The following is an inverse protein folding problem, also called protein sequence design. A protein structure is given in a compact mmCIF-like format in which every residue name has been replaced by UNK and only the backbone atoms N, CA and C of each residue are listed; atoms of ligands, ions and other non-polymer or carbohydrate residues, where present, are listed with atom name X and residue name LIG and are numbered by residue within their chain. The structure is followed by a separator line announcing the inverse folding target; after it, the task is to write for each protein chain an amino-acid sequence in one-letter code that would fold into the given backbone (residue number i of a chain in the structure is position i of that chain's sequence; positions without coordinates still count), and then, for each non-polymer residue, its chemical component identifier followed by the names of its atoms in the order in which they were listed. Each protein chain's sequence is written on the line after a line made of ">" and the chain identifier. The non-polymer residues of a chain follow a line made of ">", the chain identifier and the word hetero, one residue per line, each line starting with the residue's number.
data_IF_605583669318
#
_entry.id   IF_605583669318
#
_cell.length_a   1.000
_cell.length_b   1.000
_cell.length_c   1.000
_cell.angle_alpha   90.00
_cell.angle_beta   90.00
_cell.angle_gamma   90.00
#
_symmetry.space_group_name_H-M   'P 1'
#
loop_
_entity.id
_entity.type
_entity.pdbx_description
1 polymer ?
#
# COMPACT_ATOMS: atom_id res chain seq x y z
N UNK A 1 -14.08 -30.75 3.29
CA UNK A 1 -14.20 -31.10 1.63
C UNK A 1 -12.79 -30.37 1.69
N UNK A 2 -11.46 -31.06 1.07
CA UNK A 2 -9.91 -30.39 0.89
C UNK A 2 -10.22 -30.61 -0.58
N UNK A 3 -10.40 -29.13 -1.01
CA UNK A 3 -10.95 -28.92 -2.82
C UNK A 3 -9.17 -28.99 -3.49
N UNK A 4 -9.21 -29.75 -4.29
CA UNK A 4 -8.33 -30.24 -5.44
C UNK A 4 -7.04 -29.18 -5.54
N UNK A 5 -6.93 -27.93 -5.28
CA UNK A 5 -5.84 -26.72 -5.22
C UNK A 5 -4.97 -27.17 -4.17
N UNK A 6 -5.73 -27.19 -3.53
CA UNK A 6 -4.69 -27.88 -1.86
C UNK A 6 -4.05 -28.71 -2.08
N UNK A 7 -4.51 -29.49 -2.24
CA UNK A 7 -3.98 -30.74 -2.76
C UNK A 7 -2.01 -30.82 -3.81
N UNK A 8 -2.40 -29.66 -4.40
CA UNK A 8 -1.36 -29.74 -5.17
C UNK A 8 -0.01 -28.50 -4.30
N UNK A 9 -0.38 -28.22 -3.59
CA UNK A 9 0.48 -27.01 -2.71
C UNK A 9 1.19 -27.68 -1.76
N UNK A 10 0.32 -28.21 -1.05
CA UNK A 10 0.87 -28.92 0.31
C UNK A 10 2.39 -30.02 -0.33
N UNK A 11 1.81 -30.41 -0.86
CA UNK A 11 3.10 -31.75 -1.35
C UNK A 11 4.66 -31.12 -1.73
N UNK A 12 4.56 -29.99 -2.41
CA UNK A 12 5.22 -29.36 -3.05
C UNK A 12 6.42 -28.55 -1.63
N UNK A 13 5.74 -27.97 -0.74
CA UNK A 13 5.74 -27.08 0.18
C UNK A 13 7.07 -28.13 0.91
N UNK A 14 5.79 -29.04 1.52
CA UNK A 14 6.46 -30.49 2.12
C UNK A 14 7.71 -31.15 1.74
N UNK A 15 7.81 -31.16 0.00
CA UNK A 15 8.89 -31.13 -0.48
C UNK A 15 9.90 -30.62 -0.37
N UNK A 16 10.24 -29.04 -0.32
CA UNK A 16 11.31 -28.18 -0.27
C UNK A 16 11.56 -28.17 1.04
N UNK A 17 10.58 -28.13 2.31
CA UNK A 17 10.97 -28.51 3.23
C UNK A 17 11.72 -29.48 4.13
N UNK A 18 11.92 -30.72 3.17
CA UNK A 18 12.16 -31.73 3.62
C UNK A 18 13.45 -31.92 4.50
N UNK A 19 14.46 -31.12 3.57
CA UNK A 19 15.87 -30.87 3.44
C UNK A 19 16.59 -30.35 4.99
N UNK A 20 15.72 -29.15 5.71
CA UNK A 20 15.80 -28.50 6.70
C UNK A 20 16.50 -27.29 6.23
N UNK A 21 15.68 -26.25 4.59
CA UNK A 21 16.67 -25.53 4.14
C UNK A 21 16.96 -24.16 5.08
N UNK A 22 17.58 -23.32 5.03
CA UNK A 22 18.08 -21.98 5.98
C UNK A 22 16.88 -20.97 4.94
N UNK A 23 17.07 -20.94 3.96
CA UNK A 23 16.08 -20.02 2.74
C UNK A 23 14.95 -20.82 2.13
N UNK A 24 13.71 -20.39 2.23
CA UNK A 24 12.87 -21.05 1.22
C UNK A 24 12.53 -20.17 0.10
N UNK A 25 12.91 -20.09 -1.03
CA UNK A 25 12.17 -19.25 -2.39
C UNK A 25 10.91 -19.96 -2.87
N UNK A 26 10.13 -18.86 -2.88
CA UNK A 26 8.59 -19.00 -3.40
C UNK A 26 8.64 -18.69 -4.61
N UNK A 27 8.23 -18.56 -5.78
CA UNK A 27 7.84 -18.01 -7.10
C UNK A 27 6.64 -17.96 -7.18
N UNK A 28 5.98 -17.36 -7.54
CA UNK A 28 4.47 -16.44 -7.27
C UNK A 28 4.04 -17.54 -6.83
N UNK A 29 3.82 -18.04 -5.68
CA UNK A 29 3.14 -18.75 -5.02
C UNK A 29 1.96 -19.15 -4.57
N UNK A 30 1.07 -17.81 -5.30
CA UNK A 30 -0.50 -17.49 -5.23
C UNK A 30 -0.80 -17.35 -6.37
N UNK A 31 -0.27 -16.79 -7.78
CA UNK A 31 -0.88 -16.69 -8.95
C UNK A 31 -2.17 -17.69 -9.55
N UNK A 32 -2.07 -18.71 -9.25
CA UNK A 32 -3.07 -19.47 -9.64
C UNK A 32 -4.25 -19.74 -8.46
N UNK A 33 -4.18 -18.77 -7.51
CA UNK A 33 -4.91 -19.59 -6.49
C UNK A 33 -6.28 -18.38 -6.45
N UNK A 34 -7.67 -18.71 -5.79
CA UNK A 34 -8.57 -18.33 -5.39
C UNK A 34 -8.38 -17.61 -4.13
N UNK A 35 -8.78 -16.31 -3.59
CA UNK A 35 -8.62 -15.82 -2.56
C UNK A 35 -8.31 -16.38 -1.09
N UNK A 36 -9.45 -17.34 -1.08
CA UNK A 36 -9.30 -18.31 0.22
C UNK A 36 -8.36 -18.95 0.35
N UNK A 37 -7.76 -20.02 -0.46
CA UNK A 37 -6.93 -20.75 -0.78
C UNK A 37 -5.29 -19.93 -0.94
N UNK A 38 -5.27 -18.45 -1.56
CA UNK A 38 -4.07 -17.85 -1.43
C UNK A 38 -3.91 -17.32 0.17
N UNK A 39 -5.05 -16.97 0.68
CA UNK A 39 -4.92 -16.67 2.35
C UNK A 39 -4.70 -18.13 3.04
N UNK A 40 -4.63 -19.03 2.85
CA UNK A 40 -3.92 -20.40 3.28
C UNK A 40 -2.93 -20.54 3.22
N UNK A 41 -2.82 -20.27 2.33
CA UNK A 41 -1.15 -20.70 2.03
C UNK A 41 -0.22 -19.40 2.06
N UNK A 42 -0.28 -18.29 1.87
CA UNK A 42 0.63 -17.37 3.24
C UNK A 42 0.64 -17.36 4.43
N UNK A 43 -0.78 -18.17 5.04
CA UNK A 43 -0.91 -17.98 6.48
C UNK A 43 0.06 -19.58 6.77
N UNK A 44 0.00 -20.91 5.92
CA UNK A 44 1.12 -21.75 5.82
C UNK A 44 2.86 -21.31 6.25
N UNK A 45 2.68 -20.29 5.16
CA UNK A 45 4.48 -20.09 4.76
C UNK A 45 4.80 -19.30 5.79
N UNK A 46 3.99 -18.34 6.52
CA UNK A 46 4.64 -17.63 7.53
C UNK A 46 4.53 -18.05 9.08
N UNK A 47 3.59 -19.63 9.18
CA UNK A 47 3.39 -20.86 10.11
C UNK A 47 5.05 -21.58 9.67
N UNK A 48 5.00 -21.60 8.71
CA UNK A 48 6.79 -22.29 8.41
C UNK A 48 7.91 -21.48 8.80
N UNK A 49 7.54 -20.01 8.33
CA UNK A 49 8.91 -19.27 9.31
C UNK A 49 8.96 -19.23 10.26
N UNK A 50 7.49 -18.77 11.31
CA UNK A 50 8.06 -18.70 12.55
C UNK A 50 8.41 -20.12 13.88
N UNK A 51 8.05 -21.51 13.21
CA UNK A 51 8.41 -22.58 13.67
C UNK A 51 9.40 -23.04 13.55
N UNK A 52 10.26 -22.50 11.89
CA UNK A 52 11.49 -23.72 11.51
C UNK A 52 12.87 -22.23 11.19
N UNK A 53 12.26 -21.09 12.09
CA UNK A 53 13.22 -20.61 11.69
C UNK A 53 13.99 -19.84 10.52
N UNK A 54 13.24 -20.29 9.21
CA UNK A 54 13.57 -20.40 7.87
C UNK A 54 13.71 -18.95 6.84
N UNK A 55 14.34 -18.18 6.88
CA UNK A 55 13.91 -17.13 5.88
C UNK A 55 13.56 -17.39 4.22
N UNK A 56 12.49 -16.73 4.46
CA UNK A 56 11.34 -17.08 2.80
C UNK A 56 11.78 -15.52 2.36
N UNK A 57 11.65 -16.10 0.70
CA UNK A 57 12.31 -14.85 -0.40
C UNK A 57 11.06 -15.10 -1.22
N UNK A 58 9.95 -13.85 -0.92
CA UNK A 58 8.76 -14.69 -2.36
C UNK A 58 8.96 -13.49 -3.48
N UNK A 59 8.95 -14.32 -4.53
CA UNK A 59 8.47 -13.36 -5.82
C UNK A 59 7.07 -12.90 -6.71
N UNK A 60 6.63 -12.01 -6.46
CA UNK A 60 5.60 -11.78 -6.81
C UNK A 60 5.21 -10.53 -7.51
N UNK A 61 4.06 -10.46 -8.31
CA UNK A 61 3.69 -9.18 -8.30
C UNK A 61 2.55 -8.28 -7.99
N UNK A 62 1.87 -9.55 -6.52
CA UNK A 62 0.71 -9.19 -6.15
C UNK A 62 1.45 -8.58 -4.88
N UNK A 63 0.89 -7.12 -4.55
CA UNK A 63 1.00 -6.24 -3.25
C UNK A 63 0.61 -6.28 -2.52
N UNK A 64 -0.56 -7.40 -2.47
CA UNK A 64 -1.66 -7.67 -1.29
C UNK A 64 -0.50 -8.81 -0.81
N UNK A 65 0.37 -9.63 -1.39
CA UNK A 65 1.13 -10.85 -0.72
C UNK A 65 1.87 -9.83 -0.05
N UNK A 66 2.86 -8.91 -0.52
CA UNK A 66 3.86 -8.20 0.14
C UNK A 66 3.25 -7.64 1.43
N UNK A 67 2.04 -6.82 0.99
CA UNK A 67 1.83 -6.20 2.41
C UNK A 67 1.38 -7.16 3.68
N UNK A 68 0.41 -8.26 3.10
CA UNK A 68 -0.01 -9.17 4.64
C UNK A 68 1.41 -10.23 4.86
N UNK A 69 2.26 -10.47 4.29
CA UNK A 69 3.48 -11.34 5.18
C UNK A 69 4.49 -10.88 5.17
N UNK A 70 5.08 -9.99 4.49
CA UNK A 70 6.55 -9.50 3.57
C UNK A 70 7.08 -8.49 4.96
N UNK A 71 8.29 -8.76 5.82
CA UNK A 71 8.83 -7.88 6.44
C UNK A 71 9.57 -6.46 5.50
N UNK A 72 10.33 -7.18 4.89
CA UNK A 72 11.10 -6.59 3.77
C UNK A 72 10.79 -6.41 2.13
N UNK A 73 10.72 -5.46 1.40
CA UNK A 73 10.73 -5.62 -0.04
C UNK A 73 11.86 -4.99 -0.93
N UNK A 74 11.54 -5.90 -1.89
CA UNK A 74 12.47 -5.33 -3.06
C UNK A 74 12.20 -5.46 -4.12
N UNK A 75 12.03 -3.94 -5.29
CA UNK A 75 12.06 -3.97 -6.43
C UNK A 75 12.59 -4.29 -7.74
N UNK A 76 12.30 -4.83 -8.38
CA UNK A 76 13.49 -5.49 -9.43
C UNK A 76 12.53 -4.91 -10.80
N UNK A 77 13.92 -3.99 -11.37
CA UNK A 77 13.66 -4.06 -12.79
C UNK A 77 14.95 -4.24 -13.75
N UNK A 78 14.35 -4.65 -14.55
CA UNK A 78 15.25 -4.97 -15.90
C UNK A 78 16.65 -5.72 -15.27
N UNK A 79 16.22 -6.77 -14.33
CA UNK A 79 17.05 -7.44 -13.83
C UNK A 79 17.86 -6.87 -12.88
N UNK A 80 17.91 -5.32 -12.18
CA UNK A 80 18.82 -4.66 -11.07
C UNK A 80 17.39 -4.11 -9.96
N UNK A 81 18.05 -4.24 -8.80
CA UNK A 81 16.92 -4.32 -7.80
C UNK A 81 17.24 -2.35 -7.93
N UNK A 82 15.78 -1.85 -7.57
CA UNK A 82 16.14 -0.10 -7.97
C UNK A 82 15.93 -0.10 -6.42
N UNK A 83 14.98 -0.06 -5.81
CA UNK A 83 14.59 0.15 -4.18
C UNK A 83 14.51 -1.29 -3.57
N UNK A 84 15.02 -0.92 -2.49
CA UNK A 84 14.78 -1.80 -1.24
C UNK A 84 15.09 -1.81 0.38
N UNK A 85 14.12 -2.14 1.17
CA UNK A 85 14.61 -1.76 2.76
C UNK A 85 13.48 -2.60 3.08
N UNK A 86 13.26 -2.57 4.59
CA UNK A 86 12.14 -2.63 5.28
C UNK A 86 10.35 -1.92 5.02
N UNK A 87 9.33 -3.05 5.04
CA UNK A 87 8.19 -2.21 4.58
C UNK A 87 7.73 -0.75 5.10
N UNK A 88 7.81 -0.69 6.31
CA UNK A 88 7.79 0.27 7.40
C UNK A 88 8.45 1.49 6.85
N UNK A 89 10.35 1.28 6.27
CA UNK A 89 11.04 2.20 5.53
C UNK A 89 10.30 2.47 4.33
N UNK A 90 10.00 1.62 3.26
CA UNK A 90 9.58 2.13 1.82
C UNK A 90 8.32 2.49 1.80
N UNK A 91 7.10 2.46 2.82
CA UNK A 91 6.10 3.17 2.69
C UNK A 91 5.88 4.64 3.64
N UNK A 92 6.80 4.56 4.33
CA UNK A 92 7.58 6.17 4.83
C UNK A 92 7.92 6.88 3.65
N UNK A 93 8.64 6.52 2.57
CA UNK A 93 9.02 7.53 1.36
C UNK A 93 7.64 7.13 0.08
N UNK A 94 6.55 8.44 1.00
CA UNK A 94 5.15 8.12 0.34
C UNK A 94 5.22 8.64 -1.29
N UNK A 95 6.57 8.84 -1.29
CA UNK A 95 7.03 9.84 -3.09
C UNK A 95 7.77 8.77 -4.11
N UNK A 96 7.78 7.46 -3.34
CA UNK A 96 8.28 6.71 -3.75
C UNK A 96 7.38 5.99 -4.97
N UNK A 97 7.89 5.54 -5.86
CA UNK A 97 7.34 4.30 -6.69
C UNK A 97 6.63 2.87 -6.27
N UNK A 98 7.68 2.61 -5.19
CA UNK A 98 7.19 1.36 -4.40
C UNK A 98 6.33 1.46 -3.46
N UNK A 99 6.30 2.66 -2.70
CA UNK A 99 5.21 3.18 -2.00
C UNK A 99 3.74 3.49 -2.79
N UNK A 100 3.61 3.84 -3.81
CA UNK A 100 2.66 3.85 -4.14
C UNK A 100 1.90 2.59 -5.05
N UNK A 101 2.69 1.70 -5.17
CA UNK A 101 2.27 0.40 -5.91
C UNK A 101 1.79 -0.30 -4.50
N UNK A 102 2.16 -0.27 -2.91
CA UNK A 102 1.74 -1.17 -1.95
C UNK A 102 0.84 -0.22 -1.79
N UNK A 103 0.83 0.97 -1.09
CA UNK A 103 -0.50 2.04 -1.22
C UNK A 103 -0.35 2.52 -1.78
N UNK A 104 -1.63 2.34 -3.12
CA UNK A 104 -2.00 3.07 -3.94
C UNK A 104 -3.16 4.25 -3.76
N UNK A 105 -2.88 5.38 -4.70
CA UNK A 105 -3.68 6.77 -4.01
C UNK A 105 -5.23 5.87 -4.62
N UNK A 106 -6.20 6.33 -3.76
CA UNK A 106 -7.63 5.97 -4.35
C UNK A 106 -8.01 6.92 -5.44
N UNK A 107 -9.14 5.88 -5.74
CA UNK A 107 -9.82 6.16 -7.04
C UNK A 107 -10.83 6.92 -6.84
N UNK A 108 -10.99 8.82 -7.72
CA UNK A 108 -12.01 9.38 -7.33
C UNK A 108 -13.04 9.11 -8.28
N UNK A 109 -14.01 8.57 -8.56
CA UNK A 109 -14.79 8.16 -9.70
C UNK A 109 -15.74 9.57 -9.99
N UNK A 110 -15.45 10.21 -11.02
CA UNK A 110 -15.93 11.21 -11.51
C UNK A 110 -15.16 12.34 -11.15
N UNK A 111 -14.21 12.34 -10.75
CA UNK A 111 -13.29 13.38 -10.38
C UNK A 111 -13.24 14.18 -11.48
N UNK A 112 -13.64 15.16 -11.16
CA UNK A 112 -13.61 16.77 -11.64
C UNK A 112 -12.32 16.63 -12.59
N UNK A 113 -12.83 16.25 -13.94
CA UNK A 113 -12.04 16.76 -15.10
C UNK A 113 -12.58 18.21 -15.42
N UNK A 114 -11.66 18.98 -15.18
CA UNK A 114 -11.65 20.74 -15.73
C UNK A 114 -12.45 20.17 -16.93
N UNK A 115 -13.82 20.84 -16.36
CA UNK A 115 -14.93 20.77 -17.53
C UNK A 115 -15.66 19.89 -17.86
N UNK A 116 -16.05 19.76 -16.87
CA UNK A 116 -18.17 18.83 -16.43
C UNK A 116 -18.68 19.83 -15.76
N UNK A 117 -19.72 20.54 -16.62
CA UNK A 117 -20.92 21.58 -16.29
C UNK A 117 -21.49 21.40 -15.07
N UNK A 118 -22.05 22.79 -14.75
CA UNK A 118 -23.13 23.19 -14.27
C UNK A 118 -23.42 23.14 -12.52
N UNK A 119 -21.88 23.61 -12.15
CA UNK A 119 -22.22 25.20 -10.87
C UNK A 119 -21.79 26.42 -11.03
N UNK A 120 -21.81 27.42 -11.10
CA UNK A 120 -21.31 28.77 -11.45
C UNK A 120 -20.84 28.85 -10.37
N UNK A 121 -19.10 29.04 -11.30
CA UNK A 121 -17.90 29.86 -10.92
C UNK A 121 -16.62 28.73 -10.30
N UNK A 122 -16.28 27.87 -9.51
CA UNK A 122 -15.79 27.11 -8.79
C UNK A 122 -14.77 26.07 -9.76
N UNK A 123 -13.84 26.47 -10.25
CA UNK A 123 -12.89 25.17 -10.97
C UNK A 123 -12.25 24.06 -9.45
N UNK A 124 -12.84 22.70 -9.25
CA UNK A 124 -12.53 21.81 -8.23
C UNK A 124 -11.00 21.13 -8.92
N UNK A 125 -10.07 20.99 -8.27
CA UNK A 125 -8.99 20.24 -8.26
C UNK A 125 -8.98 19.25 -7.08
N UNK A 126 -8.33 17.90 -7.51
CA UNK A 126 -7.90 17.16 -6.52
C UNK A 126 -6.60 17.25 -6.22
N UNK A 127 -6.41 17.00 -4.57
CA UNK A 127 -5.04 17.17 -4.14
C UNK A 127 -4.82 15.67 -3.68
N UNK A 128 -3.78 14.98 -3.41
CA UNK A 128 -3.29 13.57 -2.96
C UNK A 128 -2.49 14.22 -1.98
N UNK A 129 -3.18 13.54 -1.00
CA UNK A 129 -2.22 13.59 0.52
C UNK A 129 -1.66 12.11 0.39
N UNK A 130 -0.45 12.13 1.35
CA UNK A 130 0.13 10.60 1.80
C UNK A 130 0.55 11.10 3.31
N UNK A 131 0.41 10.12 3.89
CA UNK A 131 0.61 10.41 5.41
C UNK A 131 1.41 8.99 6.05
N UNK A 132 2.07 8.87 6.57
CA UNK A 132 2.65 7.80 7.65
C UNK A 132 2.63 8.08 9.18
N UNK A 133 1.74 7.56 10.09
CA UNK A 133 1.82 7.52 11.21
C UNK A 133 2.03 6.69 12.11
N UNK A 134 3.31 6.24 12.93
CA UNK A 134 3.20 5.54 13.94
C UNK A 134 2.05 5.58 15.42
N UNK A 135 2.47 4.38 16.29
CA UNK A 135 1.31 3.91 17.03
C UNK A 135 1.30 5.33 18.00
N UNK A 136 0.10 6.26 18.39
CA UNK A 136 -0.09 6.71 19.20
C UNK A 136 0.15 8.39 18.55
N UNK A 137 0.52 8.46 17.34
CA UNK A 137 0.31 9.57 16.73
C UNK A 137 -1.36 9.89 15.99
N UNK A 138 -1.94 10.82 16.04
CA UNK A 138 -2.82 11.38 15.95
C UNK A 138 -2.98 11.81 13.69
N UNK A 139 -2.01 11.47 13.00
CA UNK A 139 -1.85 12.14 12.03
C UNK A 139 -3.18 12.30 11.03
N UNK A 140 -4.02 11.20 10.72
CA UNK A 140 -5.14 11.45 10.35
C UNK A 140 -6.50 12.68 10.62
N UNK A 141 -6.14 12.42 12.00
CA UNK A 141 -7.11 13.32 12.45
C UNK A 141 -6.67 15.10 12.56
N UNK A 142 -5.03 15.27 12.00
CA UNK A 142 -4.34 16.26 12.06
C UNK A 142 -4.95 16.69 10.85
N UNK A 143 -4.51 16.11 9.40
CA UNK A 143 -4.83 15.86 8.14
C UNK A 143 -6.10 16.66 8.20
N UNK A 144 -7.37 15.94 8.66
CA UNK A 144 -8.92 16.48 8.76
C UNK A 144 -8.96 17.51 8.77
N UNK A 145 -8.76 17.94 10.19
CA UNK A 145 -8.83 19.38 10.49
C UNK A 145 -7.94 20.25 9.85
N UNK A 146 -6.65 20.35 9.47
CA UNK A 146 -6.29 21.03 8.47
C UNK A 146 -6.68 21.39 7.29
N UNK A 147 -7.16 20.55 6.14
CA UNK A 147 -7.81 20.38 4.99
C UNK A 147 -9.31 20.98 5.64
N UNK A 148 -10.34 20.58 6.38
CA UNK A 148 -11.33 21.08 6.75
C UNK A 148 -11.63 22.50 6.81
N UNK A 149 -10.89 23.50 7.34
CA UNK A 149 -10.28 24.75 7.40
C UNK A 149 -10.12 25.56 6.48
N UNK A 150 -9.38 24.70 5.37
CA UNK A 150 -9.43 25.34 3.63
C UNK A 150 -10.44 25.05 3.06
N UNK A 151 -11.93 24.45 3.55
CA UNK A 151 -13.16 24.06 2.27
C UNK A 151 -12.86 23.09 2.06
N UNK A 152 -11.65 22.05 1.89
CA UNK A 152 -11.45 20.79 1.08
C UNK A 152 -12.29 19.50 1.92
N UNK A 153 -12.91 18.64 0.49
CA UNK A 153 -13.89 17.69 1.12
C UNK A 153 -12.88 16.91 0.62
N UNK A 154 -13.40 15.05 1.97
CA UNK A 154 -12.38 14.18 1.29
C UNK A 154 -13.32 12.86 0.31
N UNK A 155 -12.85 13.15 -1.19
CA UNK A 155 -13.07 12.13 -2.63
C UNK A 155 -13.09 10.87 -1.85
N UNK A 156 -12.13 10.21 -1.07
CA UNK A 156 -11.45 8.91 -0.90
C UNK A 156 -10.69 8.87 -0.65
N UNK A 157 -10.16 7.96 0.57
CA UNK A 157 -8.93 7.21 1.14
C UNK A 157 -9.01 5.96 1.38
N UNK A 158 -7.50 5.55 1.83
CA UNK A 158 -7.01 4.18 2.10
C UNK A 158 -6.40 4.56 3.19
N UNK A 159 -6.12 3.28 4.03
CA UNK A 159 -5.43 3.51 4.97
C UNK A 159 -5.06 1.60 5.43
N UNK A 160 -3.86 1.72 5.46
CA UNK A 160 -3.40 0.33 5.42
C UNK A 160 -2.45 0.51 6.53
N UNK A 161 -2.13 -0.78 6.79
CA UNK A 161 -1.22 -1.04 8.07
C UNK A 161 -0.10 -2.13 7.94
N UNK A 162 0.66 -1.32 8.00
CA UNK A 162 2.30 -2.35 7.49
C UNK A 162 3.51 -2.34 8.32
N UNK A 163 3.22 -3.49 9.34
CA UNK A 163 4.33 -3.62 10.59
C UNK A 163 3.88 -3.18 11.36
N UNK A 164 4.45 -1.94 12.13
CA UNK A 164 4.18 -1.15 13.07
C UNK A 164 3.11 0.42 12.45
N UNK A 165 4.16 0.77 10.91
CA UNK A 165 3.79 1.91 10.35
C UNK A 165 2.13 2.19 10.35
N UNK A 166 1.34 2.96 9.94
CA UNK A 166 -0.14 2.81 9.63
C UNK A 166 0.47 4.15 8.21
N UNK A 167 0.15 3.70 7.05
CA UNK A 167 -0.30 4.68 6.01
C UNK A 167 -1.59 5.26 5.49
N UNK A 168 -2.07 6.17 5.33
CA UNK A 168 -2.90 7.12 4.81
C UNK A 168 -2.81 7.91 3.44
N UNK A 169 -3.49 7.22 2.26
CA UNK A 169 -3.44 8.21 1.05
C UNK A 169 -4.75 8.67 1.19
N UNK A 170 -4.77 9.66 0.88
CA UNK A 170 -6.82 10.33 1.01
C UNK A 170 -6.44 11.35 -0.51
N UNK A 171 -7.44 11.22 -1.24
CA UNK A 171 -7.71 12.16 -2.48
C UNK A 171 -8.81 13.50 -2.12
N UNK A 172 -8.12 14.84 -1.90
CA UNK A 172 -9.37 15.91 -1.21
C UNK A 172 -9.76 16.41 -2.26
N UNK A 173 -11.05 17.16 -2.49
CA UNK A 173 -11.11 17.63 -3.58
C UNK A 173 -11.44 18.98 -2.96
N UNK A 174 -11.17 20.31 -3.52
CA UNK A 174 -10.80 21.63 -3.12
C UNK A 174 -11.04 22.68 -4.31
N UNK A 175 -11.53 24.35 -3.96
CA UNK A 175 -11.61 24.84 -5.29
C UNK A 175 -9.88 25.23 -5.29
N UNK A 176 -9.46 25.59 -6.75
CA UNK A 176 -8.47 26.05 -7.39
C UNK A 176 -7.42 26.86 -7.01
N UNK A 177 -8.68 28.05 -6.56
CA UNK A 177 -7.87 28.82 -5.96
C UNK A 177 -7.41 28.96 -4.13
N UNK A 178 -7.31 27.54 -3.67
CA UNK A 178 -7.07 27.68 -2.94
C UNK A 178 -5.86 26.45 -2.46
N UNK A 179 -6.23 25.21 -3.96
CA UNK A 179 -5.41 24.57 -3.82
C UNK A 179 -3.88 24.64 -3.19
N UNK A 180 -3.52 25.84 -3.85
CA UNK A 180 -1.82 25.72 -3.38
C UNK A 180 -1.77 26.56 -2.02
N UNK A 181 -2.55 27.15 -1.03
CA UNK A 181 -2.51 27.35 -0.06
C UNK A 181 -2.86 25.97 1.11
N UNK A 182 -3.60 25.20 0.65
CA UNK A 182 -4.16 23.81 1.38
C UNK A 182 -2.34 23.25 1.00
N UNK A 183 -1.91 23.23 0.36
CA UNK A 183 -0.85 22.34 -0.07
C UNK A 183 0.77 22.63 0.70
N UNK A 184 0.85 23.93 0.54
CA UNK A 184 1.74 24.22 1.41
C UNK A 184 1.27 24.12 3.27
N UNK A 185 0.09 24.65 3.62
CA UNK A 185 -0.70 24.19 5.07
C UNK A 185 0.33 23.05 5.46
N UNK A 186 -0.47 21.93 4.62
CA UNK A 186 -0.15 20.21 4.51
C UNK A 186 1.47 20.17 4.95
N UNK A 187 2.32 20.49 3.45
CA UNK A 187 3.92 20.96 4.16
C UNK A 187 4.18 21.07 5.29
N UNK A 188 3.77 22.36 5.88
CA UNK A 188 4.70 22.71 7.05
C UNK A 188 3.88 22.04 8.14
N UNK A 189 3.23 20.94 8.28
CA UNK A 189 2.67 20.40 8.94
C UNK A 189 3.33 18.58 9.06
N UNK A 190 4.14 19.11 7.75
CA UNK A 190 5.19 17.45 7.45
C UNK A 190 4.29 16.73 7.16
N UNK A 191 2.99 16.97 5.79
CA UNK A 191 2.49 16.13 5.10
C UNK A 191 2.57 16.02 4.01
N UNK A 192 3.12 15.28 2.93
CA UNK A 192 3.01 15.44 1.78
C UNK A 192 1.88 15.08 1.02
N UNK A 193 1.59 16.37 -0.01
CA UNK A 193 0.55 16.56 -0.99
C UNK A 193 0.94 17.35 -1.49
N UNK A 194 0.27 16.98 -2.77
CA UNK A 194 0.51 17.16 -4.32
C UNK A 194 -0.39 17.65 -5.15
N UNK A 195 -0.57 18.12 -6.15
CA UNK A 195 -2.17 18.72 -6.92
C UNK A 195 -1.94 17.29 -7.98
N UNK A 196 -2.71 16.79 -8.22
CA UNK A 196 -3.19 15.85 -9.17
C UNK A 196 -3.39 16.61 -10.65
N UNK A 197 -2.62 16.26 -11.53
CA UNK A 197 -2.66 16.17 -12.67
C UNK A 197 -3.22 16.01 -13.44
#
# INVERSE_FOLDING_TARGET
>A
KVTGVQTCALPIFARALADEPAVLLCDEPTSALDPETTRSILDLIRDVRDRLGVTVVIITHEMSVVRRICDSVSLLEAGRIVQSGPIEDVVSDVGSRLSRELVPPPDVPGAVRAGGAESAGAVNVVIDVALTAHPGEPAAAQVLALVAEQGADVAGGVFETLGTAQVGRLALTIPADRARAAVEALHDAGITAEVRA
#
